data_IF_164373244377
#
_entry.id   IF_164373244377
#
_cell.length_a   1.000
_cell.length_b   1.000
_cell.length_c   1.000
_cell.angle_alpha   90.00
_cell.angle_beta   90.00
_cell.angle_gamma   90.00
#
_symmetry.space_group_name_H-M   'P 1'
#
loop_
_entity.id
_entity.type
_entity.pdbx_description
1 polymer ?
#
# COMPACT_ATOMS: atom_id res chain seq x y z
N UNK A 1 -5.17 -4.30 -23.13
CA UNK A 1 -3.82 -4.17 -23.78
C UNK A 1 -3.10 -3.42 -23.28
N UNK A 2 -2.71 -2.25 -23.95
CA UNK A 2 -1.96 -1.34 -23.95
C UNK A 2 -2.35 -0.29 -22.56
N UNK A 3 -3.22 -0.41 -22.35
CA UNK A 3 -4.08 0.28 -21.50
C UNK A 3 -3.58 -0.56 -19.61
N UNK A 4 -3.88 -1.75 -19.95
CA UNK A 4 -3.44 -2.63 -18.73
C UNK A 4 -1.87 -2.36 -18.86
N UNK A 5 -0.79 -2.42 -19.65
CA UNK A 5 0.59 -3.23 -19.15
C UNK A 5 -0.08 -1.14 -19.07
N UNK A 6 0.34 0.10 -19.89
CA UNK A 6 0.34 1.12 -18.71
C UNK A 6 -0.25 0.96 -17.48
N UNK A 7 -0.99 0.85 -17.17
CA UNK A 7 -1.10 0.47 -15.57
C UNK A 7 -0.49 0.40 -14.83
N UNK A 8 -0.10 -0.95 -15.15
CA UNK A 8 0.90 -1.92 -14.54
C UNK A 8 2.11 -1.37 -14.39
N UNK A 9 2.78 -1.00 -15.38
CA UNK A 9 4.21 -0.13 -15.51
C UNK A 9 4.07 1.56 -13.97
N UNK A 10 2.97 2.08 -14.38
CA UNK A 10 2.72 2.74 -13.17
C UNK A 10 2.51 2.56 -11.95
N UNK A 11 1.93 1.75 -11.59
CA UNK A 11 1.86 1.08 -10.38
C UNK A 11 3.11 0.65 -10.20
N UNK A 12 4.28 0.16 -11.19
CA UNK A 12 6.00 0.08 -10.17
C UNK A 12 6.32 0.88 -10.23
N UNK A 13 5.69 1.80 -11.10
CA UNK A 13 6.71 3.26 -10.76
C UNK A 13 6.85 3.64 -9.58
N UNK A 14 4.72 3.62 -8.76
CA UNK A 14 4.94 4.19 -7.66
C UNK A 14 5.41 2.95 -6.52
N UNK A 15 5.84 2.40 -6.26
CA UNK A 15 6.59 1.60 -5.41
C UNK A 15 7.66 1.33 -5.89
N UNK A 16 8.21 1.50 -7.05
CA UNK A 16 10.01 1.88 -7.06
C UNK A 16 10.13 3.66 -6.27
N UNK A 17 9.28 4.26 -6.76
CA UNK A 17 9.51 5.28 -5.71
C UNK A 17 9.98 5.58 -4.66
N UNK A 18 8.97 4.76 -3.59
CA UNK A 18 9.29 4.10 -2.50
C UNK A 18 10.41 3.60 -1.95
N UNK A 19 10.38 2.47 -2.92
CA UNK A 19 11.80 1.58 -2.31
C UNK A 19 13.18 2.64 -2.76
N UNK A 20 13.16 3.30 -3.75
CA UNK A 20 14.46 4.30 -4.06
C UNK A 20 14.64 5.61 -3.14
N UNK A 21 13.34 5.99 -2.25
CA UNK A 21 13.49 6.96 -1.74
C UNK A 21 13.53 8.18 -2.59
N UNK A 22 12.73 8.38 -4.20
CA UNK A 22 12.89 9.31 -5.25
C UNK A 22 11.40 9.37 -5.81
N UNK A 23 11.03 10.73 -5.32
CA UNK A 23 9.73 11.37 -6.15
C UNK A 23 10.05 11.38 -7.66
N UNK A 24 9.27 10.04 -8.87
CA UNK A 24 9.86 10.37 -10.27
C UNK A 24 8.67 10.71 -10.82
N UNK A 25 7.51 11.65 -10.39
CA UNK A 25 6.56 11.49 -10.93
C UNK A 25 5.41 11.73 -9.96
N UNK A 26 5.28 11.83 -8.82
CA UNK A 26 3.99 11.94 -7.99
C UNK A 26 2.79 12.52 -8.67
N UNK A 27 3.43 14.16 -8.76
CA UNK A 27 2.20 14.85 -9.61
C UNK A 27 0.81 14.47 -10.52
N UNK A 28 2.03 14.04 -11.53
CA UNK A 28 1.77 13.42 -12.62
C UNK A 28 1.16 11.58 -12.94
N UNK A 29 1.69 11.08 -11.55
CA UNK A 29 1.02 10.03 -11.46
C UNK A 29 -0.67 10.06 -11.25
N UNK A 30 -0.67 10.90 -9.65
CA UNK A 30 -1.91 11.24 -8.99
C UNK A 30 -2.54 12.57 -9.53
N UNK A 31 -4.09 12.11 -9.61
CA UNK A 31 -4.56 13.54 -10.11
C UNK A 31 -4.71 14.55 -9.11
N UNK A 32 -4.80 15.74 -9.14
CA UNK A 32 -4.90 16.94 -8.04
C UNK A 32 -5.98 16.56 -7.09
N UNK A 33 -7.18 15.72 -7.52
CA UNK A 33 -8.14 15.56 -5.96
C UNK A 33 -7.96 14.12 -5.93
N UNK A 34 -6.78 13.42 -6.17
CA UNK A 34 -6.83 12.02 -5.61
C UNK A 34 -6.74 11.54 -4.35
N UNK A 35 -7.68 10.80 -4.15
CA UNK A 35 -7.57 9.85 -2.44
C UNK A 35 -6.56 8.75 -2.37
N UNK A 36 -6.06 9.18 -1.22
CA UNK A 36 -5.08 7.51 -0.98
C UNK A 36 -5.45 7.05 0.58
N UNK A 37 -5.79 6.30 0.67
CA UNK A 37 -5.85 5.54 1.68
C UNK A 37 -5.31 4.33 2.21
N UNK A 38 -4.04 5.01 3.39
CA UNK A 38 -3.36 3.34 3.84
C UNK A 38 -4.09 2.61 4.15
N UNK A 39 -3.79 1.72 4.51
CA UNK A 39 -3.82 0.19 5.68
C UNK A 39 -4.38 0.78 6.71
N UNK A 40 -5.25 0.35 7.27
CA UNK A 40 -5.76 0.43 8.80
C UNK A 40 -5.89 2.25 8.79
N UNK A 41 -5.95 3.17 8.45
CA UNK A 41 -6.42 4.52 8.57
C UNK A 41 -6.23 5.63 7.61
N UNK A 42 -4.67 5.74 7.97
CA UNK A 42 -4.85 7.47 7.22
C UNK A 42 -5.36 7.79 5.76
N UNK A 43 -5.39 8.76 5.69
CA UNK A 43 -5.95 9.35 4.01
C UNK A 43 -5.61 10.41 4.00
N UNK A 44 -5.13 10.29 2.46
CA UNK A 44 -4.17 11.49 1.80
C UNK A 44 -5.44 12.36 1.17
N UNK A 45 -5.70 13.64 0.94
CA UNK A 45 -6.58 13.86 -0.25
C UNK A 45 -5.26 15.20 -0.86
N UNK A 46 -5.15 14.71 -2.32
CA UNK A 46 -4.90 15.53 -3.44
C UNK A 46 -3.31 15.05 -3.41
N UNK A 47 -2.83 15.58 -4.78
CA UNK A 47 -1.53 15.01 -4.87
C UNK A 47 -0.12 15.42 -4.48
N UNK A 48 -0.87 16.90 -3.80
CA UNK A 48 0.40 17.70 -2.67
C UNK A 48 0.37 17.27 -1.82
N UNK A 49 -0.75 16.42 -1.11
CA UNK A 49 -0.69 16.08 0.21
C UNK A 49 0.20 14.77 0.50
N UNK A 50 0.05 13.86 -0.86
CA UNK A 50 0.28 11.92 -0.74
C UNK A 50 2.14 12.96 -1.08
N UNK A 51 2.06 13.55 -1.88
CA UNK A 51 3.75 13.63 -1.84
C UNK A 51 4.25 14.48 -0.54
N UNK A 52 3.41 14.98 0.10
CA UNK A 52 4.11 16.00 1.23
C UNK A 52 4.05 14.49 2.59
N UNK A 53 3.58 13.52 2.37
CA UNK A 53 3.26 12.23 3.26
C UNK A 53 4.80 11.49 2.36
N UNK A 54 4.56 11.48 1.46
CA UNK A 54 5.68 10.67 0.54
C UNK A 54 7.26 10.99 1.33
N UNK A 55 7.34 12.73 0.87
CA UNK A 55 8.43 13.19 1.65
C UNK A 55 8.76 12.85 3.32
N UNK A 56 7.97 13.24 4.22
CA UNK A 56 8.09 13.00 4.95
C UNK A 56 8.29 11.34 5.91
N UNK A 57 7.38 10.62 5.16
CA UNK A 57 7.74 9.06 5.52
C UNK A 57 9.17 8.93 5.08
N UNK A 58 9.66 9.23 3.99
CA UNK A 58 11.27 8.66 3.59
C UNK A 58 12.14 9.03 4.59
N UNK A 59 11.67 9.79 5.59
CA UNK A 59 13.02 10.61 6.48
C UNK A 59 12.41 10.07 7.53
N UNK A 60 11.77 8.92 8.03
CA UNK A 60 11.06 8.20 9.29
C UNK A 60 11.56 6.80 9.24
N UNK A 61 11.61 6.18 7.42
CA UNK A 61 11.62 4.94 7.64
C UNK A 61 12.59 4.32 6.46
N UNK A 62 12.97 3.31 6.38
CA UNK A 62 13.46 2.55 5.00
C UNK A 62 12.30 1.65 4.73
N UNK A 63 11.72 1.31 3.00
CA UNK A 63 11.05 0.54 2.84
C UNK A 63 12.38 -0.76 2.03
N UNK A 64 12.25 -2.09 2.80
CA UNK A 64 13.10 -2.87 2.11
C UNK A 64 12.38 -3.59 1.07
N UNK A 65 11.13 -4.09 1.37
CA UNK A 65 10.98 -5.09 0.01
C UNK A 65 9.29 -4.26 -0.42
N UNK A 66 8.83 -4.40 -1.29
CA UNK A 66 7.52 -4.09 -1.74
C UNK A 66 7.52 -4.78 -3.09
N UNK A 67 7.19 -5.87 -2.96
CA UNK A 67 7.24 -7.21 -4.02
C UNK A 67 5.33 -7.30 -4.62
N UNK A 68 5.14 -7.18 -5.73
CA UNK A 68 4.01 -7.54 -6.53
C UNK A 68 4.13 -8.51 -7.20
N UNK A 69 2.95 -9.76 -6.51
CA UNK A 69 2.71 -11.01 -7.05
C UNK A 69 1.86 -10.81 -8.18
N UNK A 70 0.82 -10.16 -8.16
CA UNK A 70 -0.19 -10.28 -9.27
C UNK A 70 -1.25 -8.79 -9.71
N UNK A 71 -1.41 -8.81 -10.70
CA UNK A 71 -2.89 -7.86 -11.21
C UNK A 71 -3.90 -8.49 -11.47
N UNK A 72 -5.43 -7.71 -11.09
CA UNK A 72 -6.46 -7.90 -11.19
C UNK A 72 -7.38 -6.47 -12.32
N UNK A 73 -7.29 -6.54 -13.33
CA UNK A 73 -8.24 -5.51 -13.87
C UNK A 73 -9.32 -5.69 -14.15
N UNK A 74 -10.48 -4.69 -13.81
CA UNK A 74 -11.86 -5.05 -14.30
C UNK A 74 -12.04 -3.44 -14.25
N UNK A 75 -12.28 -3.07 -15.93
CA UNK A 75 -12.81 -1.33 -16.39
C UNK A 75 -11.68 -0.68 -16.11
N UNK A 76 -12.22 0.51 -15.18
CA UNK A 76 -11.40 1.54 -14.74
C UNK A 76 -10.31 1.52 -13.65
N UNK A 77 -10.83 0.14 -13.06
CA UNK A 77 -9.67 -0.34 -11.63
C UNK A 77 -9.09 -1.35 -11.85
N UNK A 78 -7.75 -1.63 -10.97
CA UNK A 78 -7.02 -1.92 -10.82
C UNK A 78 -6.39 -2.85 -9.30
N UNK A 79 -6.62 -4.00 -9.28
CA UNK A 79 -5.92 -4.52 -7.85
C UNK A 79 -4.70 -5.10 -8.22
N UNK A 80 -3.67 -4.78 -6.91
CA UNK A 80 -2.54 -5.20 -7.72
C UNK A 80 -2.31 -5.98 -5.68
N UNK A 81 -1.71 -7.28 -5.70
CA UNK A 81 -1.37 -7.77 -4.70
C UNK A 81 0.30 -7.63 -4.39
N UNK A 82 0.37 -7.76 -3.55
CA UNK A 82 1.80 -7.52 -3.31
C UNK A 82 2.21 -7.89 -1.74
N UNK A 83 3.13 -7.93 -1.15
CA UNK A 83 4.06 -7.99 0.00
C UNK A 83 5.25 -6.63 -0.10
N UNK A 84 4.93 -6.47 1.89
CA UNK A 84 5.96 -4.76 2.21
C UNK A 84 6.46 -5.44 3.13
N UNK A 85 7.92 -4.70 3.41
CA UNK A 85 8.41 -4.59 4.64
C UNK A 85 9.06 -3.81 4.47
N UNK A 86 9.33 -3.07 5.86
CA UNK A 86 9.90 -1.91 6.45
C UNK A 86 10.75 -1.97 7.67
N UNK A 87 11.43 -1.21 7.75
CA UNK A 87 12.32 -0.68 9.15
C UNK A 87 12.47 0.52 9.11
N UNK A 88 11.71 1.14 10.54
CA UNK A 88 11.44 2.50 10.89
C UNK A 88 12.75 2.70 11.62
N UNK A 89 13.18 4.28 11.33
CA UNK A 89 14.21 5.00 12.32
C UNK A 89 15.04 4.55 13.61
N UNK A 90 13.44 4.24 14.70
CA UNK A 90 13.30 3.33 15.76
C UNK A 90 13.82 2.22 15.73
N UNK A 91 14.17 1.34 14.99
CA UNK A 91 14.39 -0.28 14.29
C UNK A 91 13.06 -0.88 14.65
N UNK A 92 11.83 -0.41 14.48
CA UNK A 92 10.78 -0.97 14.79
C UNK A 92 10.72 -1.57 12.94
N UNK A 93 10.53 -2.94 13.10
CA UNK A 93 10.08 -3.63 11.80
C UNK A 93 8.41 -3.82 11.44
N UNK A 94 8.32 -3.85 10.63
CA UNK A 94 7.24 -4.00 9.56
C UNK A 94 6.75 -4.64 8.58
N UNK A 95 6.26 -5.80 8.37
CA UNK A 95 5.63 -6.48 7.86
C UNK A 95 4.58 -7.02 7.39
N UNK A 96 3.99 -7.06 6.19
CA UNK A 96 2.65 -7.01 5.81
C UNK A 96 2.31 -7.65 4.38
N UNK A 97 1.73 -8.28 4.05
CA UNK A 97 0.73 -8.47 2.63
C UNK A 97 -0.05 -7.73 2.84
N UNK A 98 -1.03 -7.37 0.91
CA UNK A 98 -2.71 -7.23 1.15
C UNK A 98 -2.44 -7.17 -0.47
N UNK A 99 -3.62 -5.60 -0.27
CA UNK A 99 -3.82 -5.90 -1.66
C UNK A 99 -4.11 -4.03 -2.27
N UNK A 100 -3.71 -3.50 -3.11
CA UNK A 100 -4.40 -2.20 -2.96
C UNK A 100 -5.18 -2.15 -4.10
N UNK A 101 -6.45 -1.41 -4.10
CA UNK A 101 -7.48 -1.01 -4.95
C UNK A 101 -7.23 0.03 -5.59
N UNK A 102 -7.04 0.64 -6.85
CA UNK A 102 -6.71 1.66 -7.68
C UNK A 102 -7.60 1.68 -8.52
N UNK A 103 -8.36 2.59 -8.98
CA UNK A 103 -9.15 3.72 -10.03
C UNK A 103 -8.28 4.47 -10.71
N UNK A 104 -8.83 4.56 -12.32
CA UNK A 104 -7.86 5.03 -12.85
C UNK A 104 -9.01 6.47 -13.82
N UNK A 105 -8.31 7.22 -13.86
CA UNK A 105 -9.78 8.09 -15.10
C UNK A 105 -8.80 7.77 -16.39
N UNK A 106 -9.15 8.68 -17.63
CA UNK A 106 -9.36 8.17 -18.67
C UNK A 106 -8.13 8.84 -18.88
N UNK A 107 -7.25 9.28 -18.26
CA UNK A 107 -6.01 9.83 -18.78
C UNK A 107 -4.59 8.75 -17.97
N UNK A 108 -5.53 7.41 -17.78
CA UNK A 108 -4.61 6.51 -16.55
C UNK A 108 -3.80 7.21 -15.52
N UNK A 109 -4.52 8.33 -15.21
CA UNK A 109 -3.92 8.85 -13.43
C UNK A 109 -4.86 8.50 -12.64
N UNK A 110 -4.09 8.09 -11.04
CA UNK A 110 -4.76 7.37 -10.50
C UNK A 110 -5.51 8.51 -9.58
N UNK A 111 -6.76 7.80 -9.54
CA UNK A 111 -7.45 9.04 -8.64
C UNK A 111 -8.10 8.93 -7.49
N UNK A 112 -7.78 6.92 -7.09
CA UNK A 112 -8.19 6.85 -5.88
C UNK A 112 -7.07 5.16 -5.64
N UNK A 113 -7.42 5.47 -4.45
CA UNK A 113 -6.30 4.04 -4.19
C UNK A 113 -6.49 4.21 -2.75
N UNK A 114 -6.95 2.57 -2.51
CA UNK A 114 -7.17 2.66 -1.24
C UNK A 114 -6.01 0.79 -0.73
N UNK A 115 -5.50 0.76 0.44
CA UNK A 115 -4.45 -0.33 0.93
C UNK A 115 -5.00 -0.66 1.94
N UNK A 116 -5.19 -2.63 1.93
CA UNK A 116 -5.84 -3.31 2.30
C UNK A 116 -5.07 -4.51 3.21
N UNK A 117 -3.96 -4.42 3.80
CA UNK A 117 -2.86 -4.92 4.41
C UNK A 117 -3.51 -5.91 5.73
N UNK A 118 -2.52 -6.92 6.16
CA UNK A 118 -2.59 -7.76 6.95
C UNK A 118 -1.25 -8.19 7.53
N UNK A 119 -1.22 -8.82 8.47
CA UNK A 119 0.05 -8.81 9.41
C UNK A 119 0.43 -10.03 8.67
N UNK A 120 1.89 -10.38 8.02
CA UNK A 120 2.25 -11.48 7.96
C UNK A 120 2.23 -12.79 9.01
N UNK A 121 3.17 -12.67 10.09
CA UNK A 121 2.93 -12.52 11.81
C UNK A 121 1.89 -13.03 12.00
N UNK A 122 1.10 -14.31 11.00
CA UNK A 122 -0.21 -14.44 11.75
C UNK A 122 -0.13 -15.95 12.70
N UNK A 123 -1.13 -16.06 13.39
CA UNK A 123 -1.37 -17.16 14.28
C UNK A 123 -2.31 -17.60 14.34
N UNK A 124 -2.62 -18.63 15.10
CA UNK A 124 -3.95 -19.60 15.77
C UNK A 124 -4.42 -19.48 16.80
N UNK A 125 -5.82 -18.56 17.27
CA UNK A 125 -5.85 -18.59 18.77
C UNK A 125 -6.11 -20.15 18.99
N UNK A 126 -6.56 -20.80 18.58
CA UNK A 126 -6.88 -22.03 18.58
C UNK A 126 -5.84 -23.25 18.52
N UNK A 127 -4.32 -22.72 18.67
CA UNK A 127 -3.24 -23.92 18.36
C UNK A 127 -2.58 -24.74 19.50
N UNK A 128 -3.38 -24.19 20.63
CA UNK A 128 -2.29 -25.11 21.99
C UNK A 128 -4.51 -25.74 22.77
N UNK A 129 -5.90 -26.11 21.93
CA UNK A 129 -6.58 -26.28 22.31
C UNK A 129 -7.97 -25.29 22.10
N UNK A 130 -9.33 -25.33 22.70
CA UNK A 130 -10.44 -25.41 22.52
C UNK A 130 -10.88 -23.93 22.92
N UNK A 131 -9.43 -23.68 24.00
CA UNK A 131 -9.59 -21.89 24.54
C UNK A 131 -9.02 -21.33 23.41
N UNK A 132 -9.30 -20.01 23.05
CA UNK A 132 -8.37 -19.27 22.31
C UNK A 132 -7.81 -18.53 23.08
N UNK A 133 -6.60 -18.37 22.84
CA UNK A 133 -5.30 -17.52 23.20
C UNK A 133 -4.60 -16.22 22.11
N UNK A 134 -4.89 -15.30 22.51
CA UNK A 134 -4.51 -13.91 22.09
C UNK A 134 -4.13 -13.54 22.61
N UNK A 135 -2.86 -12.70 21.50
CA UNK A 135 -1.63 -11.89 21.69
C UNK A 135 -1.54 -10.62 22.14
N UNK A 136 -2.88 -9.97 22.06
CA UNK A 136 -3.28 -8.69 22.65
C UNK A 136 -4.11 -9.23 23.48
N UNK A 137 -4.15 -8.24 24.74
CA UNK A 137 -5.12 -8.57 25.92
C UNK A 137 -6.63 -8.24 25.21
N UNK A 138 -6.70 -7.51 24.53
CA UNK A 138 -8.19 -6.91 23.78
C UNK A 138 -8.36 -7.44 22.54
N UNK A 139 -9.00 -8.61 21.97
CA UNK A 139 -9.56 -9.09 21.16
C UNK A 139 -10.89 -8.56 20.01
N UNK A 140 -10.95 -7.45 20.09
CA UNK A 140 -12.15 -6.56 20.24
C UNK A 140 -12.65 -7.27 18.49
N UNK A 141 -12.25 -7.51 17.25
CA UNK A 141 -12.43 -7.66 16.36
C UNK A 141 -13.11 -9.11 16.53
N UNK A 142 -12.79 -10.40 17.48
CA UNK A 142 -12.97 -11.55 17.74
C UNK A 142 -14.23 -11.69 18.26
#
# INVERSE_FOLDING_TARGET
MGTERQRENKIRQWFSMWLDKQDTGIEELFTPDAVYIESWEPEYHGNGKIKLWFDEWSTRGTIERWDIRQYFHKGDQTVVEWAFRCVMADGTVQSFDGLSLIRWNEASQICFLQEFGCNENRYDPYAQGNTPVFREEQALWF
#
